data_IF_487997281947
#
_entry.id   IF_487997281947
#
_cell.length_a   1.000
_cell.length_b   1.000
_cell.length_c   1.000
_cell.angle_alpha   90.00
_cell.angle_beta   90.00
_cell.angle_gamma   90.00
#
_symmetry.space_group_name_H-M   'P 1'
#
loop_
_entity.id
_entity.type
_entity.pdbx_description
1 polymer ?
#
# COMPACT_ATOMS: atom_id res chain seq x y z
N UNK A 1 8.28 -34.65 -18.35
CA UNK A 1 7.53 -33.25 -18.48
C UNK A 1 6.68 -32.62 -17.15
N UNK A 2 5.05 -33.00 -17.31
CA UNK A 2 4.51 -32.92 -16.28
C UNK A 2 4.21 -32.28 -15.15
N UNK A 3 5.57 -33.03 -14.53
CA UNK A 3 6.18 -32.58 -13.05
C UNK A 3 6.50 -31.30 -13.49
N UNK A 4 7.48 -30.79 -14.36
CA UNK A 4 8.18 -29.47 -14.24
C UNK A 4 6.78 -28.18 -14.89
N UNK A 5 5.75 -28.77 -15.14
CA UNK A 5 4.87 -27.49 -16.07
C UNK A 5 4.54 -27.51 -14.64
N UNK A 6 3.75 -28.03 -13.99
CA UNK A 6 3.33 -27.94 -11.89
C UNK A 6 3.65 -27.18 -11.77
N UNK A 7 5.53 -27.56 -10.83
CA UNK A 7 6.32 -26.88 -10.46
C UNK A 7 6.84 -25.11 -11.31
N UNK A 8 6.22 -24.85 -12.45
CA UNK A 8 6.02 -23.65 -13.25
C UNK A 8 5.39 -22.78 -12.93
N UNK A 9 3.74 -23.21 -12.74
CA UNK A 9 2.68 -23.16 -12.48
C UNK A 9 2.56 -22.46 -11.48
N UNK A 10 3.62 -23.24 -9.97
CA UNK A 10 3.18 -23.11 -8.62
C UNK A 10 4.18 -21.76 -8.67
N UNK A 11 5.29 -22.02 -8.93
CA UNK A 11 6.19 -20.62 -9.00
C UNK A 11 6.05 -19.78 -9.52
N UNK A 12 5.10 -19.77 -10.35
CA UNK A 12 4.90 -17.98 -11.23
C UNK A 12 3.84 -17.82 -10.14
N UNK A 13 2.44 -18.38 -9.96
CA UNK A 13 1.51 -17.77 -8.72
C UNK A 13 2.40 -17.63 -7.73
N UNK A 14 3.39 -18.03 -7.09
CA UNK A 14 4.19 -17.55 -6.00
C UNK A 14 4.86 -16.43 -6.09
N UNK A 15 5.13 -15.84 -7.48
CA UNK A 15 6.00 -14.61 -7.71
C UNK A 15 4.89 -13.68 -8.24
N UNK A 16 3.73 -13.90 -8.72
CA UNK A 16 2.94 -13.05 -9.29
C UNK A 16 1.51 -12.78 -8.74
N UNK A 17 1.81 -13.24 -7.15
CA UNK A 17 0.26 -13.13 -6.15
C UNK A 17 0.87 -11.56 -5.71
N UNK A 18 -0.62 -11.37 -6.48
CA UNK A 18 -1.22 -9.74 -5.81
C UNK A 18 -2.17 -9.53 -5.11
N UNK A 19 -2.57 -9.54 -3.74
CA UNK A 19 -3.15 -9.56 -2.81
C UNK A 19 -3.99 -8.36 -2.35
N UNK A 20 -5.14 -7.90 -3.02
CA UNK A 20 -6.00 -6.99 -2.86
C UNK A 20 -6.28 -6.28 -1.28
N UNK A 21 -5.98 -4.82 -0.80
CA UNK A 21 -5.42 -4.19 0.24
C UNK A 21 -6.56 -3.24 0.62
N UNK A 22 -6.91 -2.31 -0.93
CA UNK A 22 -7.35 -1.23 -0.51
C UNK A 22 -8.39 -0.89 -1.71
N UNK A 23 -9.00 0.06 -1.90
CA UNK A 23 -9.78 0.46 -2.86
C UNK A 23 -9.83 2.03 -2.40
N UNK A 24 -9.39 2.93 -3.53
CA UNK A 24 -9.45 4.04 -3.63
C UNK A 24 -10.64 4.76 -4.66
N UNK A 25 -11.61 5.21 -4.15
CA UNK A 25 -12.47 6.08 -5.34
C UNK A 25 -12.77 7.62 -5.28
N UNK A 26 -12.35 8.15 -6.08
CA UNK A 26 -11.97 9.54 -5.99
C UNK A 26 -13.26 10.54 -6.90
N UNK A 27 -13.64 11.40 -5.89
CA UNK A 27 -14.51 12.14 -6.46
C UNK A 27 -14.21 13.74 -5.96
N UNK A 28 -14.59 14.54 -7.26
CA UNK A 28 -14.35 15.89 -6.78
C UNK A 28 -15.10 16.69 -5.64
N UNK A 29 -14.54 17.45 -4.93
CA UNK A 29 -15.04 18.23 -4.00
C UNK A 29 -15.40 19.68 -4.47
N UNK A 30 -15.94 20.32 -3.89
CA UNK A 30 -16.70 21.94 -4.39
C UNK A 30 -15.27 22.55 -3.50
N UNK A 31 -14.86 22.52 -2.90
CA UNK A 31 -13.64 23.11 -2.73
C UNK A 31 -12.23 23.45 -4.06
N UNK A 32 -11.52 24.08 -3.93
CA UNK A 32 -10.64 24.50 -5.25
C UNK A 32 -9.17 23.54 -4.82
N UNK A 33 -8.86 22.71 -5.66
CA UNK A 33 -7.47 22.19 -5.75
C UNK A 33 -8.12 20.60 -4.57
N UNK A 34 -9.08 20.49 -4.53
CA UNK A 34 -9.56 19.69 -3.37
C UNK A 34 -10.64 18.20 -3.97
N UNK A 35 -9.83 16.81 -3.62
CA UNK A 35 -10.37 15.91 -3.80
C UNK A 35 -10.95 15.12 -2.69
N UNK A 36 -12.29 14.42 -2.61
CA UNK A 36 -12.88 13.59 -1.84
C UNK A 36 -12.79 12.29 -1.98
N UNK A 37 -11.96 11.56 -1.34
CA UNK A 37 -11.24 10.66 -1.11
C UNK A 37 -11.59 9.02 -0.47
N UNK A 38 -12.83 8.30 -0.78
CA UNK A 38 -13.18 7.29 -0.12
C UNK A 38 -12.10 6.38 0.14
N UNK A 39 -11.50 5.90 0.88
CA UNK A 39 -10.81 4.89 1.07
C UNK A 39 -11.39 3.66 1.74
N UNK A 40 -11.26 2.51 1.05
CA UNK A 40 -11.90 0.66 1.45
C UNK A 40 -10.88 0.07 1.63
N UNK A 41 -10.98 -0.18 3.14
CA UNK A 41 -9.42 -1.12 3.84
C UNK A 41 -10.48 -2.31 3.76
N UNK A 42 -9.70 -3.60 2.80
CA UNK A 42 -9.80 -4.75 3.20
C UNK A 42 -9.20 -5.22 4.92
N UNK A 43 -9.99 -6.22 5.37
CA UNK A 43 -9.44 -6.45 7.15
C UNK A 43 -9.01 -8.05 6.94
N UNK A 44 -8.14 -8.49 7.60
CA UNK A 44 -8.34 -9.94 7.61
C UNK A 44 -9.54 -10.79 8.13
N UNK A 45 -10.65 -10.49 8.80
CA UNK A 45 -11.86 -10.85 9.19
C UNK A 45 -13.19 -10.83 8.51
N UNK A 46 -12.63 -10.34 6.84
CA UNK A 46 -13.77 -10.14 6.28
C UNK A 46 -14.01 -9.34 5.95
N UNK A 47 -13.95 -8.11 7.36
CA UNK A 47 -14.62 -6.74 7.38
C UNK A 47 -13.68 -5.96 6.53
N UNK A 48 -14.60 -4.84 6.12
CA UNK A 48 -14.29 -3.44 5.51
C UNK A 48 -14.16 -1.89 6.37
N UNK A 49 -13.13 -1.45 6.15
CA UNK A 49 -13.13 -0.08 6.84
C UNK A 49 -13.35 0.86 6.12
N UNK A 50 -14.57 1.66 5.37
CA UNK A 50 -14.60 2.62 4.17
C UNK A 50 -14.18 4.30 4.97
N UNK A 51 -13.78 4.58 4.92
CA UNK A 51 -13.18 6.54 5.65
C UNK A 51 -13.33 7.22 4.49
N UNK A 52 -14.17 8.12 4.53
CA UNK A 52 -13.99 9.65 3.84
C UNK A 52 -12.84 10.41 4.17
N UNK A 53 -11.88 11.02 3.04
CA UNK A 53 -10.84 12.26 3.13
C UNK A 53 -10.94 13.18 2.39
N UNK A 54 -10.52 14.40 2.92
CA UNK A 54 -10.54 15.56 2.38
C UNK A 54 -9.24 15.85 1.53
N UNK A 55 -8.86 15.46 0.33
CA UNK A 55 -6.83 15.79 0.40
C UNK A 55 -7.05 16.75 -0.84
N UNK A 56 -5.92 17.92 -0.11
CA UNK A 56 -5.64 18.96 -1.50
C UNK A 56 -4.11 18.54 -2.21
N UNK A 57 -4.58 18.43 -3.30
CA UNK A 57 -3.13 18.14 -4.23
C UNK A 57 -3.55 17.41 -5.42
N UNK A 58 -2.97 17.33 -6.49
CA UNK A 58 -3.25 16.91 -7.81
C UNK A 58 -3.02 15.26 -7.46
N UNK A 59 -2.99 14.51 -6.76
CA UNK A 59 -2.32 13.00 -6.44
C UNK A 59 -2.66 12.61 -4.98
N UNK A 60 -3.27 11.49 -5.22
CA UNK A 60 -3.07 10.89 -3.71
C UNK A 60 -2.40 9.97 -3.74
N UNK A 61 -1.87 9.69 -2.15
CA UNK A 61 -0.50 8.99 -1.99
C UNK A 61 -1.23 8.48 -0.76
N UNK A 62 -1.20 6.57 -1.08
CA UNK A 62 -1.14 5.90 0.34
C UNK A 62 0.11 5.18 0.80
N UNK A 63 0.64 5.17 1.56
CA UNK A 63 1.82 5.00 1.99
C UNK A 63 1.49 3.73 3.17
N UNK A 64 2.70 2.93 3.56
CA UNK A 64 2.54 1.47 4.31
C UNK A 64 3.95 1.18 4.31
N UNK A 65 4.04 0.56 5.58
CA UNK A 65 5.18 -0.34 5.78
C UNK A 65 5.12 -2.08 4.99
N UNK A 66 5.93 -2.35 4.57
CA UNK A 66 6.10 -3.62 4.02
C UNK A 66 7.35 -4.67 4.91
N UNK A 67 7.03 -5.60 5.33
CA UNK A 67 8.02 -6.67 5.58
C UNK A 67 8.17 -7.80 4.29
N UNK A 68 9.11 -8.47 3.75
CA UNK A 68 9.05 -9.09 2.63
C UNK A 68 9.90 -10.35 3.53
N UNK A 69 9.52 -11.48 2.96
CA UNK A 69 10.06 -12.53 3.91
C UNK A 69 11.12 -13.06 2.67
N UNK A 70 11.87 -13.70 2.93
CA UNK A 70 12.91 -15.00 1.24
C UNK A 70 12.16 -15.57 0.35
N UNK A 71 12.57 -14.96 -0.70
CA UNK A 71 11.99 -15.50 -2.11
C UNK A 71 10.63 -17.29 -1.33
N UNK A 72 12.33 -18.09 -0.89
CA UNK A 72 11.96 -19.18 -1.29
C UNK A 72 10.82 -19.52 -0.05
N UNK A 73 10.15 -18.36 1.18
CA UNK A 73 9.24 -19.14 2.04
C UNK A 73 7.60 -18.57 1.23
N UNK A 74 7.44 -17.89 0.22
CA UNK A 74 6.47 -18.04 -0.41
C UNK A 74 6.17 -19.11 -0.93
N UNK A 75 6.92 -20.32 -1.43
CA UNK A 75 6.52 -21.56 -1.62
C UNK A 75 5.90 -22.46 -0.25
N UNK A 76 5.92 -21.86 0.39
CA UNK A 76 5.49 -22.51 1.87
C UNK A 76 4.21 -21.73 2.60
N UNK A 77 4.18 -20.29 1.43
CA UNK A 77 2.70 -19.49 1.91
C UNK A 77 2.89 -18.89 2.65
N UNK A 78 4.07 -18.50 3.28
CA UNK A 78 4.65 -17.31 3.74
C UNK A 78 4.70 -16.03 2.70
N UNK A 79 3.38 -15.53 2.57
CA UNK A 79 3.67 -13.81 1.58
C UNK A 79 3.32 -12.40 2.39
N UNK A 80 3.96 -11.85 1.53
CA UNK A 80 4.55 -10.37 2.35
C UNK A 80 3.52 -10.07 2.90
N UNK A 81 4.10 -9.56 4.36
CA UNK A 81 3.03 -8.49 5.14
C UNK A 81 3.35 -7.24 5.14
N UNK A 82 2.10 -6.85 5.30
CA UNK A 82 2.02 -4.79 5.13
C UNK A 82 1.44 -4.19 6.34
N UNK A 83 1.41 -3.17 6.28
CA UNK A 83 0.84 -2.32 7.03
C UNK A 83 0.32 -0.94 6.53
N UNK A 84 -0.92 -0.69 6.00
CA UNK A 84 -1.42 0.79 5.55
C UNK A 84 -1.28 1.78 7.00
N UNK A 85 -0.12 2.75 6.32
CA UNK A 85 0.12 3.75 7.21
C UNK A 85 -0.67 5.17 7.32
N UNK A 86 -0.46 5.80 6.07
CA UNK A 86 -0.99 6.84 5.73
C UNK A 86 -1.58 6.93 4.72
N UNK A 87 -2.51 8.17 4.26
CA UNK A 87 -3.11 8.52 3.30
C UNK A 87 -2.73 10.20 2.67
N UNK A 88 -2.60 10.96 1.77
CA UNK A 88 -1.71 11.78 1.86
C UNK A 88 -1.91 12.09 0.56
N UNK A 89 -2.53 13.67 0.83
CA UNK A 89 -2.11 14.77 -0.43
C UNK A 89 -0.96 15.26 -1.12
N UNK A 90 -0.87 14.73 -2.43
CA UNK A 90 0.51 14.97 -3.55
C UNK A 90 0.39 15.88 -4.50
N UNK A 91 1.47 17.20 -4.30
CA UNK A 91 1.55 17.97 -5.83
C UNK A 91 2.63 17.32 -6.69
N UNK A 92 2.48 17.41 -7.89
CA UNK A 92 3.69 17.34 -9.05
C UNK A 92 4.94 17.70 -8.49
N UNK A 93 4.68 19.53 -8.33
CA UNK A 93 5.37 20.43 -8.24
C UNK A 93 6.51 20.19 -6.55
N UNK A 94 7.56 20.23 -6.37
CA UNK A 94 8.19 20.46 -5.30
C UNK A 94 7.81 21.86 -4.35
N UNK A 95 8.17 22.70 -5.11
CA UNK A 95 7.72 23.92 -4.94
C UNK A 95 6.12 24.53 -4.40
N UNK A 96 5.34 23.56 -4.78
CA UNK A 96 4.16 23.63 -4.45
C UNK A 96 4.00 22.84 -3.10
N UNK A 97 4.37 21.63 -2.84
CA UNK A 97 4.28 20.93 -1.84
C UNK A 97 5.05 21.26 -0.78
N UNK A 98 5.69 22.43 -0.82
CA UNK A 98 6.59 23.03 -0.01
C UNK A 98 5.68 24.31 0.55
N UNK A 99 5.14 25.09 -0.30
CA UNK A 99 4.53 26.03 0.00
C UNK A 99 2.89 26.06 0.11
N UNK A 100 1.92 25.06 -0.65
CA UNK A 100 0.51 24.90 -0.45
C UNK A 100 0.26 23.82 1.04
N UNK A 101 -0.56 24.06 1.51
CA UNK A 101 -1.32 23.41 2.69
C UNK A 101 -1.43 21.97 1.84
N UNK A 102 -0.97 20.93 2.79
CA UNK A 102 -0.73 19.44 1.93
C UNK A 102 -1.29 19.03 3.53
N UNK A 103 -3.01 18.00 2.85
CA UNK A 103 -3.33 17.34 3.74
C UNK A 103 -2.48 15.56 4.22
N UNK A 104 -2.73 15.46 5.40
CA UNK A 104 -1.95 13.77 5.83
C UNK A 104 -3.47 13.41 6.52
N UNK A 105 -3.64 11.90 6.62
CA UNK A 105 -4.59 11.31 7.36
C UNK A 105 -3.89 10.19 7.90
N UNK A 106 -3.62 9.96 9.18
CA UNK A 106 -2.86 8.45 9.80
C UNK A 106 -4.46 7.52 9.51
N UNK A 107 -3.69 6.64 8.99
CA UNK A 107 -4.40 5.01 8.89
C UNK A 107 -4.09 4.44 9.99
N UNK A 108 -3.56 4.34 10.91
CA UNK A 108 -3.12 3.51 12.17
C UNK A 108 -3.11 4.51 13.42
N UNK A 109 -3.37 3.75 14.61
CA UNK A 109 -3.87 4.32 16.09
C UNK A 109 -2.58 4.80 16.23
N UNK A 110 -1.37 4.11 16.28
CA UNK A 110 0.39 4.38 16.55
C UNK A 110 0.91 4.19 15.39
N UNK A 111 1.38 5.39 14.99
CA UNK A 111 2.64 4.91 13.78
C UNK A 111 4.11 4.52 14.13
N UNK A 112 4.23 4.87 15.78
CA UNK A 112 5.77 4.37 16.54
C UNK A 112 5.63 2.78 16.97
N UNK A 113 4.93 2.14 16.24
CA UNK A 113 4.14 0.73 16.68
C UNK A 113 5.63 -0.11 16.70
N UNK A 114 5.81 -0.47 18.60
CA UNK A 114 7.15 -1.31 18.98
C UNK A 114 7.92 -2.51 17.62
N UNK A 115 6.86 -3.39 17.07
CA UNK A 115 7.39 -4.22 16.74
C UNK A 115 7.76 -3.52 14.87
N UNK A 116 7.04 -2.79 14.58
CA UNK A 116 7.82 -2.03 13.50
C UNK A 116 9.12 -1.48 13.27
N UNK A 117 9.08 -0.79 14.02
CA UNK A 117 10.26 0.05 14.46
C UNK A 117 10.97 -0.85 14.80
N UNK A 118 11.75 -1.85 15.51
CA UNK A 118 11.90 -3.31 15.35
C UNK A 118 12.54 -4.11 14.66
N UNK A 119 11.55 -4.11 13.36
CA UNK A 119 11.63 -4.69 12.09
C UNK A 119 12.43 -3.79 11.51
N UNK A 120 12.01 -2.63 11.30
CA UNK A 120 13.41 -1.59 10.58
C UNK A 120 14.37 -1.72 11.12
N UNK A 121 15.00 -1.72 12.03
CA UNK A 121 16.19 -1.43 13.15
C UNK A 121 17.02 -2.93 12.72
N UNK A 122 16.10 -3.87 12.63
CA UNK A 122 16.59 -5.39 13.51
C UNK A 122 16.10 -6.38 12.49
N UNK A 123 15.70 -6.05 11.31
CA UNK A 123 15.00 -7.14 10.05
C UNK A 123 15.97 -8.20 9.51
N UNK A 124 16.91 -7.20 9.10
CA UNK A 124 17.86 -7.70 7.86
C UNK A 124 19.15 -8.25 9.14
N UNK A 125 18.94 -8.80 10.24
CA UNK A 125 19.55 -9.91 10.88
C UNK A 125 18.65 -10.75 11.27
N UNK A 126 17.34 -10.56 11.28
CA UNK A 126 16.31 -12.01 11.42
C UNK A 126 16.77 -12.90 10.50
N UNK A 127 16.57 -14.24 10.99
CA UNK A 127 16.26 -15.49 9.62
C UNK A 127 15.11 -15.17 8.90
N UNK A 128 15.14 -15.68 7.85
CA UNK A 128 14.00 -15.68 6.75
C UNK A 128 13.41 -14.34 6.48
N UNK A 129 13.57 -13.42 6.63
CA UNK A 129 13.88 -11.76 6.74
C UNK A 129 14.46 -11.52 5.11
N UNK A 130 14.06 -11.36 4.08
CA UNK A 130 14.82 -10.67 3.04
C UNK A 130 14.64 -8.83 2.79
N UNK A 131 14.00 -8.46 3.61
CA UNK A 131 14.09 -7.06 3.65
C UNK A 131 12.32 -6.20 4.38
N UNK A 132 13.33 -4.84 4.84
CA UNK A 132 11.84 -4.34 5.90
C UNK A 132 11.91 -2.86 4.98
N UNK A 133 10.59 -2.48 4.73
CA UNK A 133 10.79 -1.08 4.14
C UNK A 133 9.64 -0.37 3.81
N UNK A 134 9.78 0.66 3.78
CA UNK A 134 8.00 1.89 3.26
C UNK A 134 7.97 1.46 1.82
N UNK A 135 6.62 1.76 1.55
CA UNK A 135 6.20 1.65 0.09
C UNK A 135 5.53 2.59 -0.13
N UNK A 136 5.06 3.25 -1.65
CA UNK A 136 3.97 4.46 -1.50
C UNK A 136 3.34 4.01 -2.89
N UNK A 137 2.24 4.37 -3.41
CA UNK A 137 1.61 4.04 -3.90
C UNK A 137 0.36 5.14 -4.33
N UNK A 138 0.90 6.02 -5.57
CA UNK A 138 0.39 7.15 -5.95
C UNK A 138 -0.15 7.58 -6.69
N UNK A 139 -1.36 8.17 -7.08
CA UNK A 139 -2.16 8.44 -8.83
C UNK A 139 -2.88 9.48 -8.64
N UNK A 140 -3.37 9.88 -10.09
CA UNK A 140 -4.00 10.91 -10.22
C UNK A 140 -4.94 11.66 -9.84
N UNK A 141 -5.25 12.19 -9.29
CA UNK A 141 -6.60 11.88 -8.69
C UNK A 141 -7.60 12.83 -9.74
N UNK A 142 -9.13 12.30 -9.47
CA UNK A 142 -10.01 12.96 -10.73
C UNK A 142 -11.65 12.83 -10.46
N UNK A 143 -12.49 13.21 -11.23
CA UNK A 143 -13.82 13.01 -11.24
C UNK A 143 -14.04 11.03 -11.48
N UNK A 144 -14.44 10.89 -10.64
CA UNK A 144 -14.98 9.07 -10.85
C UNK A 144 -14.60 7.95 -10.82
N UNK A 145 -13.26 8.18 -10.47
CA UNK A 145 -12.37 6.91 -10.57
C UNK A 145 -12.45 6.04 -9.72
N UNK A 146 -11.97 5.19 -9.82
CA UNK A 146 -12.14 3.57 -9.10
C UNK A 146 -10.26 3.49 -9.43
N UNK A 147 -9.52 2.86 -7.96
CA UNK A 147 -8.71 2.26 -8.04
C UNK A 147 -8.38 1.36 -7.42
N UNK A 148 -7.63 0.03 -7.81
CA UNK A 148 -7.84 -1.43 -6.66
C UNK A 148 -6.29 -1.14 -5.99
N UNK A 149 -5.65 -1.30 -5.04
CA UNK A 149 -4.59 -1.04 -4.71
C UNK A 149 -4.51 -2.81 -4.33
N UNK A 150 -3.44 -3.21 -4.83
CA UNK A 150 -2.82 -4.62 -4.60
C UNK A 150 -1.01 -4.73 -3.55
N UNK A 151 -1.03 -5.83 -2.41
CA UNK A 151 0.63 -5.72 -2.41
C UNK A 151 1.00 -7.16 -2.83
N UNK A 152 1.92 -6.62 -3.40
CA UNK A 152 2.54 -7.97 -4.00
C UNK A 152 3.68 -8.25 -3.84
N UNK A 153 5.03 -9.37 -4.30
CA UNK A 153 6.63 -9.26 -3.46
C UNK A 153 7.16 -7.64 -3.59
N UNK A 154 6.84 -6.91 -4.27
CA UNK A 154 7.59 -5.72 -5.01
C UNK A 154 7.26 -4.61 -4.15
N UNK A 155 6.08 -4.51 -3.75
CA UNK A 155 5.47 -3.07 -3.14
C UNK A 155 3.78 -3.26 -3.35
N UNK A 156 3.30 -1.97 -3.21
CA UNK A 156 2.02 -2.05 -3.30
C UNK A 156 1.82 -1.42 -4.61
N UNK A 157 0.79 -1.66 -5.35
CA UNK A 157 0.52 -1.46 -6.75
C UNK A 157 -1.00 -0.58 -6.64
N UNK A 158 -1.25 -0.13 -8.08
CA UNK A 158 -2.60 0.74 -8.33
C UNK A 158 -2.33 0.27 -9.94
N UNK A 159 -4.06 -0.43 -9.73
CA UNK A 159 -4.66 -1.09 -10.93
C UNK A 159 -5.93 -0.47 -11.84
#
# INVERSE_FOLDING_TARGET
>A
MALFMGFFFRAYQAFTYEEPVAEIITQDSEEPNTCLVTLVQYLPDAAQSSNQFLIKGDQWMLEGDILKWDNWLNFLGLHTRYRLTRLRGRYIQAEEEKNKETTIYSLVKDENHPLWRYLYKHGHRLPLVSTVYGNAAYQFSGKGKHFFIYVSTSGFVVR
#
